data_IF_890714252388
#
_entry.id   IF_890714252388
#
_cell.length_a   1.000
_cell.length_b   1.000
_cell.length_c   1.000
_cell.angle_alpha   90.00
_cell.angle_beta   90.00
_cell.angle_gamma   90.00
#
_symmetry.space_group_name_H-M   'P 1'
#
loop_
_entity.id
_entity.type
_entity.pdbx_description
1 polymer ?
#
# COMPACT_ATOMS: atom_id res chain seq x y z
N UNK A 1 6.27 -21.80 -0.21
CA UNK A 1 7.50 -21.16 0.02
C UNK A 1 7.68 -21.66 1.77
N UNK A 2 6.55 -21.94 2.39
CA UNK A 2 6.92 -22.74 3.52
C UNK A 2 7.55 -23.49 4.23
N UNK A 3 7.95 -25.03 3.27
CA UNK A 3 8.72 -25.88 3.48
C UNK A 3 9.94 -26.04 4.52
N UNK A 4 10.19 -24.93 5.13
CA UNK A 4 11.29 -24.87 6.13
C UNK A 4 10.70 -24.47 7.58
N UNK A 5 9.52 -23.94 7.38
CA UNK A 5 8.83 -23.56 8.79
C UNK A 5 8.46 -24.67 9.77
N UNK A 6 9.13 -24.04 11.33
CA UNK A 6 9.45 -24.97 12.38
C UNK A 6 10.75 -25.68 12.37
N UNK A 7 11.52 -25.81 11.65
CA UNK A 7 12.63 -26.45 11.48
C UNK A 7 13.83 -25.70 12.28
N UNK A 8 13.80 -24.57 13.32
CA UNK A 8 14.70 -23.37 13.33
C UNK A 8 15.58 -22.62 12.33
N UNK A 9 15.91 -21.30 13.02
CA UNK A 9 16.20 -20.19 11.57
C UNK A 9 15.38 -19.85 10.73
N UNK A 10 15.96 -18.85 9.84
CA UNK A 10 15.27 -18.11 8.99
C UNK A 10 14.16 -19.70 7.99
N UNK A 11 13.08 -19.32 8.08
CA UNK A 11 12.29 -20.55 7.18
C UNK A 11 12.02 -20.03 6.01
N UNK A 12 13.01 -18.99 5.42
CA UNK A 12 12.54 -18.32 4.06
C UNK A 12 14.20 -18.54 3.38
N UNK A 13 15.68 -18.34 4.21
CA UNK A 13 16.69 -18.83 3.50
C UNK A 13 16.59 -20.40 3.46
N UNK A 14 16.04 -20.98 4.28
CA UNK A 14 16.47 -22.16 4.90
C UNK A 14 15.56 -22.97 3.79
N UNK A 15 13.98 -22.65 3.13
CA UNK A 15 13.41 -22.76 2.10
C UNK A 15 14.11 -22.93 0.99
N UNK A 16 14.73 -21.40 0.68
CA UNK A 16 15.56 -21.05 -0.09
C UNK A 16 16.50 -22.24 -1.05
N UNK A 17 17.21 -22.74 -0.10
CA UNK A 17 17.95 -23.51 0.25
C UNK A 17 17.17 -24.80 -0.29
N UNK A 18 16.61 -25.06 -0.06
CA UNK A 18 16.05 -26.38 -0.39
C UNK A 18 15.38 -26.01 -1.84
N UNK A 19 14.74 -25.23 -2.23
CA UNK A 19 14.25 -25.23 -3.38
C UNK A 19 15.60 -25.40 -4.69
N UNK A 20 16.37 -24.61 -4.34
CA UNK A 20 17.87 -25.01 -5.18
C UNK A 20 18.10 -26.10 -5.33
N UNK A 21 17.45 -27.32 -4.51
CA UNK A 21 18.11 -28.58 -4.77
C UNK A 21 16.63 -29.32 -5.51
N UNK A 22 15.94 -28.66 -5.15
CA UNK A 22 14.42 -29.56 -4.88
C UNK A 22 14.23 -29.01 -6.55
N UNK A 23 14.06 -27.58 -6.94
CA UNK A 23 13.22 -27.22 -8.36
C UNK A 23 14.20 -28.14 -9.80
N UNK A 24 15.19 -28.37 -9.77
CA UNK A 24 16.40 -28.99 -11.13
C UNK A 24 15.64 -30.58 -10.77
N UNK A 25 15.25 -31.24 -10.29
CA UNK A 25 14.80 -32.61 -9.85
C UNK A 25 13.11 -32.48 -10.24
N UNK A 26 12.94 -31.82 -10.34
CA UNK A 26 11.15 -31.59 -10.59
C UNK A 26 11.32 -31.58 -12.09
N UNK A 27 12.55 -31.31 -12.89
CA UNK A 27 12.48 -30.44 -13.89
C UNK A 27 12.57 -29.26 -14.03
N UNK A 28 12.57 -28.12 -13.29
CA UNK A 28 12.34 -26.62 -13.82
C UNK A 28 13.75 -26.25 -14.09
N UNK A 29 14.23 -25.73 -15.53
CA UNK A 29 14.73 -24.98 -15.90
C UNK A 29 15.60 -23.89 -14.84
N UNK A 30 16.91 -23.52 -15.46
CA UNK A 30 17.66 -22.79 -14.01
C UNK A 30 17.28 -21.32 -14.19
N UNK A 31 16.22 -20.70 -14.95
CA UNK A 31 15.58 -19.26 -14.84
C UNK A 31 14.87 -19.40 -13.92
N UNK A 32 13.91 -20.59 -14.02
CA UNK A 32 12.22 -20.38 -13.27
C UNK A 32 12.96 -21.05 -12.03
N UNK A 33 13.67 -21.93 -11.70
CA UNK A 33 14.40 -22.27 -10.62
C UNK A 33 15.19 -21.32 -9.73
N UNK A 34 15.67 -20.30 -10.37
CA UNK A 34 15.91 -18.63 -9.63
C UNK A 34 15.09 -18.28 -9.17
N UNK A 35 13.76 -17.99 -9.64
CA UNK A 35 12.82 -17.48 -9.58
C UNK A 35 11.76 -18.04 -8.38
N UNK A 36 11.61 -19.01 -8.38
CA UNK A 36 11.60 -19.98 -7.24
C UNK A 36 12.01 -19.14 -6.05
N UNK A 37 13.67 -19.56 -5.70
CA UNK A 37 13.80 -19.46 -4.81
C UNK A 37 14.03 -18.17 -4.65
N UNK A 38 14.41 -17.52 -5.49
CA UNK A 38 14.23 -15.57 -5.08
C UNK A 38 12.38 -15.46 -4.92
N UNK A 39 12.02 -16.16 -4.95
CA UNK A 39 10.13 -15.94 -4.64
C UNK A 39 10.51 -16.66 -3.10
N UNK A 40 10.63 -17.75 -2.42
CA UNK A 40 10.92 -18.59 -1.41
C UNK A 40 11.26 -17.50 -0.26
N UNK A 41 12.57 -16.72 -0.91
CA UNK A 41 13.19 -16.02 0.17
C UNK A 41 13.01 -14.77 0.42
N UNK A 42 12.15 -14.29 -0.22
CA UNK A 42 11.75 -12.95 0.02
C UNK A 42 10.09 -12.78 -0.01
N UNK A 43 9.51 -14.28 -0.13
CA UNK A 43 8.20 -13.66 0.09
C UNK A 43 7.39 -13.10 0.85
N UNK A 44 8.27 -12.86 2.19
CA UNK A 44 7.89 -12.17 3.40
C UNK A 44 7.99 -10.36 3.01
N UNK A 45 8.66 -10.25 2.18
CA UNK A 45 9.61 -8.53 1.76
C UNK A 45 7.71 -7.76 1.13
N UNK A 46 6.80 -8.00 0.44
CA UNK A 46 5.84 -7.27 0.28
C UNK A 46 5.38 -6.67 1.28
N UNK A 47 4.91 -7.65 2.62
CA UNK A 47 3.94 -7.90 3.41
C UNK A 47 4.43 -7.26 4.67
N UNK A 48 5.64 -7.21 4.65
CA UNK A 48 6.33 -6.94 5.51
C UNK A 48 6.63 -4.89 5.28
N UNK A 49 6.93 -4.65 3.89
CA UNK A 49 7.30 -2.83 3.42
C UNK A 49 5.77 -2.41 3.66
N UNK A 50 4.73 -3.51 2.78
CA UNK A 50 3.48 -2.54 2.73
C UNK A 50 2.86 -2.04 4.59
N UNK A 51 3.33 -3.01 5.50
CA UNK A 51 2.24 -3.01 6.91
C UNK A 51 3.29 -2.20 8.04
N UNK A 52 4.55 -2.10 7.66
CA UNK A 52 5.63 -1.90 8.92
C UNK A 52 6.32 -0.52 8.32
N UNK A 53 6.48 0.07 7.13
CA UNK A 53 7.28 1.08 6.72
C UNK A 53 6.15 1.95 6.08
N UNK A 54 6.72 3.27 6.16
CA UNK A 54 5.88 4.77 5.34
C UNK A 54 6.11 4.38 4.17
N UNK A 55 4.60 4.04 3.04
CA UNK A 55 4.89 3.91 1.81
C UNK A 55 4.96 5.88 1.09
N UNK A 56 5.09 6.42 1.54
CA UNK A 56 5.35 7.70 1.30
C UNK A 56 6.88 8.17 1.18
N UNK A 57 7.25 7.54 2.13
CA UNK A 57 8.83 7.81 2.11
C UNK A 57 9.54 7.22 0.57
N UNK A 58 10.00 8.11 0.02
CA UNK A 58 10.83 7.89 -1.39
C UNK A 58 11.55 6.63 -1.27
N UNK A 59 12.67 6.73 -0.01
CA UNK A 59 13.38 5.79 0.20
C UNK A 59 12.44 4.01 0.62
N UNK A 60 11.90 4.27 1.48
CA UNK A 60 11.29 3.16 1.21
C UNK A 60 11.02 2.17 0.02
N UNK A 61 10.42 3.18 -1.23
CA UNK A 61 9.79 2.63 -2.48
C UNK A 61 11.10 1.94 -3.27
N UNK A 62 12.54 2.64 -3.21
CA UNK A 62 13.46 2.69 -3.42
C UNK A 62 14.03 1.70 -3.10
N UNK A 63 14.12 1.38 -1.78
CA UNK A 63 14.92 0.34 -1.44
C UNK A 63 14.36 -1.20 -1.71
N UNK A 64 12.90 -1.37 -1.69
CA UNK A 64 12.08 -2.40 -1.99
C UNK A 64 12.23 -2.58 -3.36
N UNK A 65 12.18 -1.47 -4.17
CA UNK A 65 12.48 -1.95 -5.72
C UNK A 65 13.77 -2.61 -6.27
N UNK A 66 14.41 -1.80 -5.22
CA UNK A 66 15.92 -2.36 -5.72
C UNK A 66 16.15 -4.14 -4.92
N UNK A 67 15.66 -4.55 -4.54
CA UNK A 67 14.96 -5.37 -4.32
C UNK A 67 14.45 -6.41 -5.09
N UNK A 68 13.77 -6.23 -5.38
CA UNK A 68 12.76 -6.96 -6.38
C UNK A 68 13.04 -6.70 -8.11
N UNK A 69 13.87 -5.49 -8.13
CA UNK A 69 14.39 -5.91 -9.62
C UNK A 69 13.80 -5.60 -10.89
N UNK A 70 12.64 -6.07 -11.08
CA UNK A 70 12.28 -6.54 -12.39
C UNK A 70 10.54 -6.77 -11.88
N UNK A 71 9.80 -6.11 -13.30
CA UNK A 71 8.44 -5.91 -12.94
C UNK A 71 7.67 -7.24 -12.50
N UNK A 72 8.63 -8.18 -13.57
CA UNK A 72 7.74 -9.78 -13.19
C UNK A 72 7.95 -10.27 -12.12
N UNK A 73 9.07 -10.28 -11.40
CA UNK A 73 9.25 -10.33 -10.09
C UNK A 73 7.84 -9.69 -9.02
N UNK A 74 7.90 -8.46 -9.44
CA UNK A 74 7.00 -7.85 -8.43
C UNK A 74 5.84 -7.94 -8.87
N UNK A 75 4.90 -8.66 -9.79
CA UNK A 75 4.18 -9.53 -10.01
C UNK A 75 3.67 -10.39 -9.31
N UNK A 76 5.04 -11.42 -9.67
CA UNK A 76 4.93 -12.87 -8.87
C UNK A 76 4.95 -12.75 -7.44
N UNK A 77 5.61 -12.01 -7.00
CA UNK A 77 5.62 -11.67 -5.41
C UNK A 77 4.14 -10.78 -4.91
N UNK A 78 3.62 -10.27 -5.50
CA UNK A 78 1.81 -9.65 -4.88
C UNK A 78 1.50 -11.30 -5.47
N UNK A 79 0.93 -11.69 -6.25
CA UNK A 79 0.09 -13.20 -5.93
C UNK A 79 0.59 -13.35 -5.19
N UNK A 80 2.09 -14.15 -4.55
CA UNK A 80 2.36 -14.98 -3.64
C UNK A 80 1.86 -14.18 -1.97
N UNK A 81 2.87 -13.47 -2.34
CA UNK A 81 1.85 -12.67 -0.80
C UNK A 81 0.30 -12.45 -0.25
N UNK A 82 -0.79 -12.20 -1.24
CA UNK A 82 -2.03 -12.24 -1.44
C UNK A 82 -2.42 -13.53 -1.22
N UNK A 83 -1.59 -14.86 -1.70
CA UNK A 83 -2.32 -16.08 -1.29
C UNK A 83 -1.72 -16.63 -0.34
N UNK A 84 -0.64 -15.66 0.17
CA UNK A 84 0.21 -16.36 1.48
C UNK A 84 -1.29 -15.72 2.52
N UNK A 85 -1.36 -14.62 2.66
CA UNK A 85 -2.35 -13.53 3.68
C UNK A 85 -3.76 -14.74 3.51
N UNK A 86 -4.19 -15.11 2.38
CA UNK A 86 -5.05 -15.54 2.07
C UNK A 86 -5.88 -17.21 2.88
N UNK A 87 -4.46 -17.86 2.66
CA UNK A 87 -4.25 -18.95 3.36
C UNK A 87 -4.41 -19.09 4.67
N UNK A 88 -3.83 -18.18 5.57
CA UNK A 88 -4.48 -17.77 7.20
C UNK A 88 -5.42 -17.56 7.26
N UNK A 89 -6.08 -17.10 7.09
CA UNK A 89 -8.16 -17.17 6.96
C UNK A 89 -8.45 -15.77 6.20
N UNK A 90 -9.94 -16.24 6.26
CA UNK A 90 -10.58 -14.95 5.29
C UNK A 90 -10.96 -13.50 6.72
N UNK A 91 -10.81 -13.24 7.33
CA UNK A 91 -10.59 -12.68 8.24
C UNK A 91 -9.04 -11.65 8.00
N UNK A 92 -7.97 -12.09 7.75
CA UNK A 92 -6.10 -11.41 7.63
C UNK A 92 -6.42 -10.79 6.40
N UNK A 93 -7.59 -10.95 5.70
CA UNK A 93 -7.22 -10.18 4.16
C UNK A 93 -8.60 -8.95 4.46
N UNK A 94 -8.35 -7.51 4.26
CA UNK A 94 -9.36 -6.37 4.04
C UNK A 94 -8.84 -5.69 3.58
N UNK A 95 -9.89 -4.37 3.40
CA UNK A 95 -10.16 -3.52 2.27
C UNK A 95 -8.83 -2.27 2.06
N UNK A 96 -8.29 -2.16 3.73
CA UNK A 96 -7.30 -1.41 3.97
C UNK A 96 -5.55 -2.19 3.96
N UNK A 97 -5.93 -3.70 4.20
CA UNK A 97 -4.39 -4.19 3.58
C UNK A 97 -4.23 -4.53 2.23
N UNK A 98 -5.29 -4.24 1.73
CA UNK A 98 -5.41 -4.09 0.10
C UNK A 98 -5.22 -3.31 -0.34
N UNK A 99 -5.54 -1.95 -0.09
CA UNK A 99 -4.78 -0.52 -0.53
C UNK A 99 -3.85 -0.64 -0.07
N UNK A 100 -3.05 -0.49 1.30
CA UNK A 100 -1.92 -0.68 0.92
C UNK A 100 -1.04 -1.19 -0.13
N UNK A 101 -0.94 -2.54 0.07
CA UNK A 101 -0.66 -3.64 -1.30
C UNK A 101 -0.90 -3.14 -2.84
N UNK A 102 -1.93 -2.67 -2.94
CA UNK A 102 -1.89 -1.71 -4.60
C UNK A 102 -1.33 -0.25 -4.15
N UNK A 103 -0.62 0.24 -3.45
CA UNK A 103 -0.29 1.43 -3.31
C UNK A 103 1.60 1.37 -3.47
N UNK A 104 2.24 -0.09 -2.60
CA UNK A 104 3.14 -0.58 -2.68
C UNK A 104 3.62 -0.67 -4.16
N UNK A 105 2.65 -1.88 -4.68
CA UNK A 105 2.93 -2.24 -5.77
C UNK A 105 2.51 -1.20 -7.34
N UNK A 106 1.99 -0.16 -7.07
CA UNK A 106 2.12 1.03 -8.39
C UNK A 106 3.19 1.93 -8.35
N UNK A 107 3.60 1.96 -7.10
CA UNK A 107 5.02 2.86 -7.01
C UNK A 107 6.14 1.27 -7.21
N UNK A 108 6.35 0.83 -6.64
CA UNK A 108 7.60 -0.29 -7.00
C UNK A 108 7.82 -0.08 -8.64
N UNK A 109 6.23 -0.97 -9.09
CA UNK A 109 6.32 -0.57 -10.80
C UNK A 109 6.69 0.48 -11.73
N UNK A 110 6.51 1.80 -11.06
CA UNK A 110 6.79 2.87 -11.41
C UNK A 110 8.31 3.20 -11.61
N UNK A 111 8.70 3.31 -10.52
CA UNK A 111 10.35 3.28 -10.02
C UNK A 111 10.66 2.20 -10.77
N UNK A 112 10.51 0.91 -10.66
CA UNK A 112 11.40 -0.41 -11.91
C UNK A 112 11.26 0.01 -13.49
N UNK A 113 10.18 1.74 -13.80
CA UNK A 113 9.79 1.71 -14.99
C UNK A 113 10.78 2.77 -15.15
N UNK A 114 11.47 3.19 -14.30
CA UNK A 114 12.67 4.34 -14.59
C UNK A 114 12.10 5.59 -13.99
N UNK A 115 10.78 5.80 -13.72
CA UNK A 115 10.28 7.06 -12.86
C UNK A 115 11.01 7.24 -11.48
N UNK A 116 11.59 8.32 -10.84
CA UNK A 116 12.14 9.12 -9.90
C UNK A 116 11.04 8.77 -8.69
N UNK A 117 11.36 7.98 -7.64
CA UNK A 117 10.64 7.63 -6.04
C UNK A 117 9.42 9.06 -5.78
N UNK A 118 10.46 10.02 -5.58
CA UNK A 118 10.13 11.00 -5.25
C UNK A 118 8.78 11.92 -6.34
N UNK A 119 8.97 11.78 -7.54
CA UNK A 119 7.82 11.87 -8.90
C UNK A 119 7.04 11.13 -8.60
N UNK A 120 6.87 9.76 -8.61
CA UNK A 120 5.87 9.15 -8.23
C UNK A 120 5.08 9.31 -7.38
N UNK A 121 5.49 9.79 -6.13
CA UNK A 121 4.99 9.89 -4.66
C UNK A 121 3.86 11.27 -5.07
N UNK A 122 4.46 12.46 -6.00
CA UNK A 122 4.02 14.07 -5.79
C UNK A 122 3.02 13.91 -7.11
N UNK A 123 3.19 12.81 -8.14
CA UNK A 123 2.39 12.63 -9.14
C UNK A 123 0.56 12.33 -8.40
N UNK A 124 1.39 11.10 -7.68
CA UNK A 124 0.04 10.30 -7.38
C UNK A 124 -0.95 11.29 -6.48
N UNK A 125 -0.07 12.05 -5.65
CA UNK A 125 -0.93 12.86 -4.76
C UNK A 125 -1.46 13.95 -5.38
N UNK A 126 -0.94 14.69 -6.32
CA UNK A 126 -1.86 15.92 -7.52
C UNK A 126 -2.62 14.98 -7.90
N UNK A 127 -2.70 13.56 -8.38
CA UNK A 127 -3.78 12.95 -9.34
C UNK A 127 -4.85 12.78 -8.64
N UNK A 128 -4.76 11.86 -7.07
CA UNK A 128 -5.97 12.21 -6.38
C UNK A 128 -6.31 13.26 -5.57
N UNK A 129 -5.44 14.60 -5.57
CA UNK A 129 -6.09 15.69 -5.70
C UNK A 129 -7.17 16.62 -6.22
N UNK A 130 -6.73 16.20 -7.62
CA UNK A 130 -7.73 16.19 -8.38
C UNK A 130 -8.73 16.06 -9.05
N UNK A 131 -8.98 14.25 -8.81
CA UNK A 131 -9.61 13.33 -8.56
C UNK A 131 -10.87 13.86 -7.55
N UNK A 132 -10.71 14.38 -6.24
CA UNK A 132 -11.56 14.39 -5.51
C UNK A 132 -11.79 15.91 -5.52
N UNK A 133 -11.34 17.25 -6.29
CA UNK A 133 -11.84 18.36 -6.72
C UNK A 133 -12.69 18.23 -7.58
N UNK A 134 -12.64 17.26 -8.61
CA UNK A 134 -14.11 16.79 -9.50
C UNK A 134 -15.03 16.73 -9.39
N UNK A 135 -15.10 15.71 -7.92
CA UNK A 135 -15.89 14.98 -7.31
C UNK A 135 -16.57 16.32 -6.60
N UNK A 136 -16.07 16.94 -6.14
CA UNK A 136 -16.85 18.27 -5.71
C UNK A 136 -17.34 19.54 -5.88
N UNK A 137 -17.90 18.80 -7.10
CA UNK A 137 -18.80 19.83 -8.21
C UNK A 137 -19.10 21.44 -7.60
N UNK A 138 -19.43 21.36 -6.06
CA UNK A 138 -20.53 22.78 -5.84
C UNK A 138 -18.93 23.88 -5.51
N UNK A 139 -18.08 23.26 -5.26
CA UNK A 139 -16.93 24.04 -4.64
C UNK A 139 -16.26 24.66 -5.47
N UNK A 140 -15.51 26.07 -5.37
CA UNK A 140 -14.46 26.55 -6.31
C UNK A 140 -13.52 26.25 -5.82
N UNK A 141 -12.77 26.63 -6.73
CA UNK A 141 -11.38 26.73 -6.76
C UNK A 141 -10.44 27.01 -5.61
N UNK A 142 -10.85 28.28 -4.98
CA UNK A 142 -10.26 28.69 -3.89
C UNK A 142 -10.29 27.95 -2.74
N UNK A 143 -11.77 27.49 -2.86
CA UNK A 143 -12.11 26.70 -1.29
C UNK A 143 -11.59 25.72 -1.08
N UNK A 144 -11.59 24.83 -2.76
CA UNK A 144 -10.67 23.82 -2.53
C UNK A 144 -9.24 24.00 -2.46
N UNK A 145 -8.86 24.78 -2.77
CA UNK A 145 -7.32 24.92 -2.79
C UNK A 145 -6.80 25.52 -1.25
N UNK A 146 -7.71 26.00 -0.61
CA UNK A 146 -7.72 26.58 0.92
C UNK A 146 -7.99 25.34 2.06
N UNK A 147 -8.67 24.51 1.05
CA UNK A 147 -9.09 22.75 2.13
C UNK A 147 -7.42 21.99 1.87
N UNK A 148 -7.21 21.93 0.67
CA UNK A 148 -6.21 21.09 0.08
C UNK A 148 -4.69 21.73 1.03
N UNK A 149 -4.88 22.66 1.00
CA UNK A 149 -3.59 23.14 2.12
C UNK A 149 -3.11 22.80 3.45
N UNK A 150 -4.26 22.23 4.08
CA UNK A 150 -4.57 21.62 5.29
C UNK A 150 -3.99 19.99 5.47
N UNK A 151 -3.41 20.02 4.33
CA UNK A 151 -2.59 18.15 4.15
C UNK A 151 -1.51 18.11 3.78
N UNK A 152 -0.83 17.02 4.31
CA UNK A 152 0.31 17.14 3.94
C UNK A 152 0.11 15.37 2.26
N UNK A 153 0.93 15.89 1.76
CA UNK A 153 0.48 15.09 -0.16
C UNK A 153 0.36 13.44 0.60
N UNK A 154 1.19 13.40 1.51
CA UNK A 154 0.62 11.31 1.89
C UNK A 154 -0.98 11.43 2.63
N UNK A 155 -1.81 12.25 2.98
CA UNK A 155 -3.15 12.47 2.85
C UNK A 155 -3.82 11.94 1.34
N UNK A 156 -3.97 12.22 0.50
CA UNK A 156 -3.88 12.30 -1.08
C UNK A 156 -3.90 11.46 -1.12
N UNK A 157 -2.67 10.43 -1.03
CA UNK A 157 -2.57 8.93 -1.34
C UNK A 157 -2.99 7.54 -0.54
N UNK A 158 -2.74 7.94 0.56
CA UNK A 158 -3.72 7.30 1.85
C UNK A 158 -5.02 7.08 1.64
N UNK A 159 -6.02 8.14 1.18
CA UNK A 159 -7.10 7.95 1.33
C UNK A 159 -8.40 7.16 0.11
N UNK A 160 -9.27 7.31 0.22
CA UNK A 160 -10.03 6.91 -1.17
C UNK A 160 -10.58 8.38 -2.11
N UNK A 161 -11.36 8.54 -3.14
CA UNK A 161 -11.38 9.73 -3.25
C UNK A 161 -12.74 10.03 -2.74
N UNK A 162 -13.93 8.68 -2.33
CA UNK A 162 -15.09 8.89 -1.37
C UNK A 162 -14.98 9.36 0.14
N UNK A 163 -13.40 8.97 0.49
CA UNK A 163 -13.21 9.35 1.84
C UNK A 163 -12.49 10.93 1.99
N UNK A 164 -11.56 11.31 0.76
CA UNK A 164 -11.29 12.96 0.66
C UNK A 164 -12.76 13.53 0.47
N UNK A 165 -14.23 13.43 -0.38
CA UNK A 165 -15.22 13.85 -0.22
C UNK A 165 -15.70 13.86 0.67
N UNK A 166 -15.62 12.64 1.63
CA UNK A 166 -16.64 12.88 3.34
C UNK A 166 -15.90 13.67 3.95
N UNK A 167 -14.24 13.51 3.74
CA UNK A 167 -13.65 14.66 5.00
C UNK A 167 -13.61 16.35 4.55
N UNK A 168 -13.76 16.45 3.47
CA UNK A 168 -14.20 17.69 2.66
C UNK A 168 -15.54 18.59 3.51
N UNK A 169 -16.42 17.36 3.24
CA UNK A 169 -17.97 17.57 3.46
C UNK A 169 -17.78 18.04 5.35
N UNK A 170 -17.14 17.27 5.98
CA UNK A 170 -16.72 17.12 7.40
C UNK A 170 -16.26 18.50 7.62
N UNK A 171 -15.04 19.00 7.12
CA UNK A 171 -14.30 20.14 7.41
C UNK A 171 -14.87 21.63 7.27
N UNK A 172 -15.82 20.98 6.12
CA UNK A 172 -17.01 22.48 6.05
C UNK A 172 -18.00 22.32 7.17
N UNK A 173 -18.60 21.23 7.79
CA UNK A 173 -19.56 21.42 8.76
C UNK A 173 -19.08 21.83 9.81
N UNK A 174 -17.52 21.27 10.39
CA UNK A 174 -16.63 21.98 11.25
C UNK A 174 -16.56 23.33 11.34
N UNK A 175 -15.88 23.90 10.29
CA UNK A 175 -15.85 25.53 10.05
C UNK A 175 -17.02 26.32 10.18
N UNK A 176 -18.21 25.78 8.92
CA UNK A 176 -19.61 26.65 10.18
C UNK A 176 -20.70 26.68 11.21
N UNK A 177 -20.08 25.64 12.30
CA UNK A 177 -20.20 25.30 13.52
C UNK A 177 -19.20 26.02 14.67
N UNK A 178 -20.38 26.52 15.69
CA UNK A 178 -19.29 26.32 16.78
C UNK A 178 -18.46 25.46 17.49
N UNK A 179 -18.44 24.26 16.96
CA UNK A 179 -17.87 23.03 17.48
C UNK A 179 -16.36 23.47 17.97
N UNK A 180 -15.82 22.79 18.61
CA UNK A 180 -14.76 22.35 18.99
C UNK A 180 -14.12 21.15 19.14
N UNK A 181 -14.86 20.25 18.19
CA UNK A 181 -14.63 18.92 18.23
C UNK A 181 -15.68 18.34 17.26
N UNK A 182 -15.22 17.85 16.15
CA UNK A 182 -16.28 16.74 15.25
C UNK A 182 -15.53 15.35 15.39
N UNK A 183 -16.24 14.56 15.68
CA UNK A 183 -15.65 12.78 15.38
C UNK A 183 -16.89 12.44 14.23
N UNK A 184 -15.95 11.96 13.75
CA UNK A 184 -17.05 11.20 12.79
C UNK A 184 -16.47 9.27 12.47
N UNK A 185 -17.06 8.38 11.72
CA UNK A 185 -16.62 7.09 11.89
C UNK A 185 -17.14 6.68 10.39
N UNK A 186 -15.84 5.94 9.63
CA UNK A 186 -15.77 5.13 8.54
C UNK A 186 -15.85 3.93 8.80
N UNK A 187 -17.17 2.70 8.30
CA UNK A 187 -16.82 1.35 8.37
C UNK A 187 -16.39 1.12 7.15
N UNK A 188 -15.61 0.11 6.85
CA UNK A 188 -14.93 -0.42 6.08
C UNK A 188 -16.26 -1.90 5.21
N UNK A 189 -16.30 -1.63 3.70
CA UNK A 189 -17.24 -2.26 3.09
C UNK A 189 -17.15 -3.92 3.78
N UNK A 190 -15.89 -4.29 4.40
CA UNK A 190 -16.02 -5.50 4.71
C UNK A 190 -16.32 -5.99 6.40
N UNK A 191 -17.03 -4.47 6.79
CA UNK A 191 -17.00 -4.18 8.47
C UNK A 191 -15.69 -4.69 9.09
N UNK A 192 -14.38 -5.25 8.42
CA UNK A 192 -12.98 -5.28 9.19
C UNK A 192 -12.34 -4.22 9.80
N UNK A 193 -12.31 -3.41 9.56
CA UNK A 193 -11.74 -2.08 9.99
C UNK A 193 -12.86 -0.62 10.00
N UNK A 194 -12.53 -0.05 11.36
CA UNK A 194 -13.31 1.38 11.35
C UNK A 194 -11.98 2.50 11.53
N UNK A 195 -12.13 3.57 10.43
CA UNK A 195 -11.63 4.58 10.69
C UNK A 195 -12.13 5.74 11.26
N UNK A 196 -11.12 6.49 12.58
CA UNK A 196 -12.06 7.05 13.29
C UNK A 196 -11.55 8.51 12.55
N UNK A 197 -12.46 9.68 12.18
CA UNK A 197 -11.75 11.13 11.42
C UNK A 197 -12.37 11.78 12.71
N UNK A 198 -11.42 12.50 12.81
CA UNK A 198 -11.49 13.78 14.17
C UNK A 198 -11.06 14.54 13.67
N UNK A 199 -11.83 16.12 13.99
CA UNK A 199 -11.35 17.44 13.31
C UNK A 199 -11.97 18.30 15.04
N UNK A 200 -10.62 18.77 15.11
CA UNK A 200 -10.54 19.79 15.96
C UNK A 200 -9.53 20.95 15.90
N UNK A 201 -10.20 22.26 16.25
CA UNK A 201 -9.20 23.38 16.47
C UNK A 201 -7.79 23.62 16.62
N UNK A 202 -6.54 24.02 15.95
CA UNK A 202 -5.78 23.60 16.16
C UNK A 202 -5.36 24.95 17.05
N UNK A 203 -4.38 24.65 18.23
CA UNK A 203 -4.14 25.38 19.28
C UNK A 203 -3.07 26.27 19.08
#
# INVERSE_FOLDING_TARGET
HDMAKGRGGDHSELGAEIAEQLCPLLGLNEETTETVVWLIRHHLLMSKTAFRYDLNDPQTISDFAAVVQSPERLKLLLVLTVADILAVGPEIWNGWKASLMRNLYSRAEAVLGGAAPSEVSSLAAADAMQTARHALTDWDDDRFGAHAQLFYPSYWTNFSKDSHVRHARLAESFNAGARKLLIDFEIDDDNTSTILVVMAADH
#
